data_IF_073151798828
#
_entry.id   IF_073151798828
#
_cell.length_a   1.000
_cell.length_b   1.000
_cell.length_c   1.000
_cell.angle_alpha   90.00
_cell.angle_beta   90.00
_cell.angle_gamma   90.00
#
_symmetry.space_group_name_H-M   'P 1'
#
loop_
_entity.id
_entity.type
_entity.pdbx_description
1 polymer ?
#
# COMPACT_ATOMS: atom_id res chain seq x y z
N UNK A 1 -18.86 14.43 -14.03
CA UNK A 1 -19.18 16.03 -12.89
C UNK A 1 -17.83 15.47 -12.40
N UNK A 2 -16.70 15.91 -12.37
CA UNK A 2 -15.32 15.90 -11.87
C UNK A 2 -15.74 16.58 -10.33
N UNK A 3 -15.80 16.01 -9.21
CA UNK A 3 -16.56 16.69 -7.71
C UNK A 3 -14.96 17.20 -7.12
N UNK A 4 -14.84 18.51 -7.35
CA UNK A 4 -13.44 18.74 -6.68
C UNK A 4 -13.35 18.32 -5.06
N UNK A 5 -12.55 17.92 -4.95
CA UNK A 5 -12.36 17.06 -3.28
C UNK A 5 -11.90 18.92 -2.38
N UNK A 6 -12.17 18.55 -1.50
CA UNK A 6 -11.83 19.66 -0.47
C UNK A 6 -10.25 18.77 0.59
N UNK A 7 -10.14 20.29 1.06
CA UNK A 7 -8.55 19.70 1.81
C UNK A 7 -8.62 18.08 2.65
N UNK A 8 -10.13 18.36 3.99
CA UNK A 8 -9.98 17.60 4.70
C UNK A 8 -10.89 16.11 3.88
N UNK A 9 -11.20 15.92 2.79
CA UNK A 9 -11.51 14.58 1.77
C UNK A 9 -10.24 14.14 1.43
N UNK A 10 -9.24 14.94 0.58
CA UNK A 10 -7.19 14.69 0.66
C UNK A 10 -7.16 14.23 1.75
N UNK A 11 -7.17 14.75 2.90
CA UNK A 11 -6.82 14.28 4.18
C UNK A 11 -7.25 12.56 4.87
N UNK A 12 -8.02 12.82 4.49
CA UNK A 12 -9.13 11.49 5.03
C UNK A 12 -8.60 10.18 3.91
N UNK A 13 -8.49 10.64 2.80
CA UNK A 13 -7.72 9.66 1.53
C UNK A 13 -6.64 8.97 2.30
N UNK A 14 -5.59 10.41 2.37
CA UNK A 14 -4.35 9.91 2.63
C UNK A 14 -3.85 9.13 3.99
N UNK A 15 -4.99 9.84 4.97
CA UNK A 15 -5.10 9.30 6.40
C UNK A 15 -5.44 7.63 6.13
N UNK A 16 -6.13 7.07 4.87
CA UNK A 16 -6.46 5.35 4.56
C UNK A 16 -5.62 4.55 4.08
N UNK A 17 -4.93 5.83 3.09
CA UNK A 17 -3.77 5.02 2.17
C UNK A 17 -2.60 4.69 3.24
N UNK A 18 -2.29 5.50 4.07
CA UNK A 18 -1.62 5.44 5.33
C UNK A 18 -1.38 4.30 5.98
N UNK A 19 -2.96 4.07 6.39
CA UNK A 19 -3.33 2.45 7.20
C UNK A 19 -3.36 1.53 6.43
N UNK A 20 -3.61 1.31 4.96
CA UNK A 20 -3.22 0.64 3.73
C UNK A 20 -1.95 0.10 3.44
N UNK A 21 -1.16 1.03 3.83
CA UNK A 21 0.14 1.00 3.63
C UNK A 21 1.30 0.62 4.99
N UNK A 22 0.35 0.47 6.39
CA UNK A 22 0.72 -0.33 7.27
C UNK A 22 0.78 -1.64 7.42
N UNK A 23 -0.64 -2.01 6.74
CA UNK A 23 -0.85 -3.57 6.70
C UNK A 23 0.08 -4.31 5.81
N UNK A 24 0.28 -3.49 4.28
CA UNK A 24 1.16 -3.70 3.64
C UNK A 24 2.61 -4.10 3.93
N UNK A 25 3.44 -3.29 4.75
CA UNK A 25 4.70 -3.48 5.33
C UNK A 25 4.93 -4.41 6.77
N UNK A 26 3.60 -4.90 7.23
CA UNK A 26 3.66 -6.16 8.21
C UNK A 26 3.80 -7.43 7.23
N UNK A 27 2.60 -7.35 6.63
CA UNK A 27 2.80 -8.29 5.75
C UNK A 27 3.99 -8.90 5.19
N UNK A 28 5.05 -7.83 4.58
CA UNK A 28 6.43 -7.81 3.88
C UNK A 28 7.34 -8.01 5.08
N UNK A 29 7.19 -7.55 6.40
CA UNK A 29 7.75 -7.77 7.47
C UNK A 29 8.24 -9.20 8.00
N UNK A 30 6.82 -10.00 7.48
CA UNK A 30 6.80 -11.60 8.30
C UNK A 30 7.25 -12.35 7.06
N UNK A 31 6.88 -12.11 5.53
CA UNK A 31 8.11 -12.41 4.48
C UNK A 31 9.19 -12.61 4.85
N UNK A 32 9.62 -11.06 5.24
CA UNK A 32 11.38 -11.09 4.92
C UNK A 32 11.46 -11.48 6.12
N UNK A 33 11.06 -11.86 7.57
CA UNK A 33 11.44 -12.36 8.39
C UNK A 33 11.56 -14.67 8.23
N UNK A 34 10.56 -14.93 7.68
CA UNK A 34 10.33 -16.03 6.73
C UNK A 34 11.47 -16.43 5.79
N UNK A 35 11.93 -15.53 5.32
CA UNK A 35 12.99 -15.44 4.05
C UNK A 35 14.15 -15.80 4.48
N UNK A 36 14.51 -14.70 5.21
CA UNK A 36 15.82 -14.84 6.48
C UNK A 36 15.69 -16.47 7.04
N UNK A 37 14.95 -17.06 7.83
CA UNK A 37 15.13 -18.44 7.98
C UNK A 37 15.05 -19.53 6.52
N UNK A 38 14.82 -18.97 5.56
CA UNK A 38 14.99 -19.86 4.20
C UNK A 38 16.55 -19.36 4.42
N UNK A 39 17.10 -18.77 3.78
CA UNK A 39 18.20 -18.68 3.61
C UNK A 39 19.73 -19.18 4.30
N UNK A 40 18.94 -19.14 6.00
CA UNK A 40 19.57 -19.78 7.12
C UNK A 40 19.34 -21.46 7.02
N UNK A 41 18.42 -22.07 6.15
CA UNK A 41 18.55 -23.82 6.03
C UNK A 41 17.50 -23.80 6.94
N UNK A 42 16.97 -23.08 8.22
CA UNK A 42 16.23 -23.71 9.32
C UNK A 42 14.86 -24.56 8.87
N UNK A 43 14.77 -25.47 9.55
CA UNK A 43 14.01 -26.77 9.38
C UNK A 43 12.41 -26.38 8.86
N UNK A 44 11.74 -26.66 8.08
CA UNK A 44 10.44 -26.53 7.34
C UNK A 44 10.43 -24.83 7.00
N UNK A 45 11.23 -24.44 7.07
CA UNK A 45 11.26 -22.71 6.39
C UNK A 45 10.71 -22.51 4.75
N UNK A 46 11.40 -23.20 4.04
CA UNK A 46 10.87 -23.54 2.90
C UNK A 46 9.17 -23.82 2.85
N UNK A 47 8.55 -24.25 3.47
CA UNK A 47 7.70 -25.01 3.21
C UNK A 47 6.26 -23.74 4.22
N UNK A 48 7.13 -22.94 5.44
CA UNK A 48 6.47 -21.90 5.82
C UNK A 48 6.31 -20.59 5.15
N UNK A 49 7.72 -20.42 4.56
CA UNK A 49 7.74 -19.41 3.56
C UNK A 49 6.84 -19.68 2.50
N UNK A 50 6.61 -20.30 1.98
CA UNK A 50 5.70 -20.94 0.77
C UNK A 50 3.88 -20.94 0.87
N UNK A 51 3.54 -21.38 2.32
CA UNK A 51 2.40 -21.34 2.43
C UNK A 51 2.22 -19.70 2.59
N UNK A 52 2.76 -18.50 3.58
CA UNK A 52 2.53 -17.62 3.70
C UNK A 52 2.39 -16.67 2.98
N UNK A 53 3.30 -16.35 1.77
CA UNK A 53 3.62 -16.31 -0.03
C UNK A 53 2.29 -16.53 -0.66
N UNK A 54 1.92 -17.78 -0.65
CA UNK A 54 0.29 -17.83 -0.80
C UNK A 54 -0.89 -17.67 0.03
N UNK A 55 -0.65 -17.28 1.24
CA UNK A 55 -1.73 -16.71 1.98
C UNK A 55 -1.96 -15.11 2.04
N UNK A 56 -0.94 -14.63 1.95
CA UNK A 56 -0.70 -13.18 1.73
C UNK A 56 -0.47 -12.63 0.80
N UNK A 57 -0.60 -13.40 -0.78
CA UNK A 57 -0.14 -12.89 -1.88
C UNK A 57 -2.00 -11.75 -2.53
N UNK A 58 -2.55 -12.94 -2.55
CA UNK A 58 -3.43 -11.79 -2.98
C UNK A 58 -4.13 -10.54 -2.10
N UNK A 59 -4.14 -10.81 -0.75
CA UNK A 59 -4.40 -9.37 0.17
C UNK A 59 -3.30 -8.49 -0.20
N UNK A 60 -2.06 -8.83 -0.69
CA UNK A 60 -1.10 -7.60 -0.72
C UNK A 60 -1.55 -7.01 -2.11
N UNK A 61 -1.86 -7.59 -3.17
CA UNK A 61 -2.54 -7.53 -4.87
C UNK A 61 -3.67 -6.54 -4.25
N UNK A 62 -4.73 -7.15 -3.42
CA UNK A 62 -6.05 -6.05 -3.31
C UNK A 62 -5.53 -4.60 -2.62
N UNK A 63 -4.46 -4.89 -1.75
CA UNK A 63 -3.91 -3.75 -0.81
C UNK A 63 -3.48 -2.59 -1.63
N UNK A 64 -2.90 -2.74 -3.01
CA UNK A 64 -2.03 -2.35 -3.93
C UNK A 64 -2.90 -1.84 -4.67
N UNK A 65 -3.78 -2.54 -5.13
CA UNK A 65 -5.02 -1.95 -5.86
C UNK A 65 -5.80 -0.64 -5.59
N UNK A 66 -5.99 -0.94 -4.15
CA UNK A 66 -7.21 -0.06 -3.07
C UNK A 66 -6.15 1.41 -2.86
N UNK A 67 -4.20 1.20 -2.77
CA UNK A 67 -4.09 2.36 -2.66
C UNK A 67 -3.90 3.48 -3.99
N UNK A 68 -3.57 2.31 -5.13
CA UNK A 68 -3.58 3.17 -6.42
C UNK A 68 -4.99 3.71 -6.83
N UNK A 69 -6.05 3.06 -6.68
CA UNK A 69 -7.54 4.09 -6.78
C UNK A 69 -7.68 4.96 -5.98
N UNK A 70 -7.66 5.00 -4.92
CA UNK A 70 -7.28 5.93 -3.60
C UNK A 70 -6.07 7.47 -4.42
N UNK A 71 -5.20 6.94 -5.09
CA UNK A 71 -4.23 7.91 -5.30
C UNK A 71 -4.80 8.85 -6.61
N UNK A 72 -5.17 8.02 -7.53
CA UNK A 72 -5.61 8.09 -8.10
C UNK A 72 -7.45 9.46 -8.43
N UNK A 73 -7.78 9.03 -7.29
CA UNK A 73 -9.04 9.94 -6.72
C UNK A 73 -8.41 11.26 -6.43
N UNK A 74 -7.48 11.22 -5.74
CA UNK A 74 -7.01 12.33 -4.84
C UNK A 74 -6.20 13.20 -6.06
N UNK A 75 -5.81 12.42 -7.43
CA UNK A 75 -5.16 12.99 -8.19
C UNK A 75 -5.98 13.84 -9.16
N UNK A 76 -7.16 13.37 -9.29
CA UNK A 76 -8.25 13.61 -10.33
C UNK A 76 -9.12 14.70 -9.55
N UNK A 77 -9.09 14.83 -8.65
CA UNK A 77 -9.65 15.67 -7.34
C UNK A 77 -8.57 17.03 -6.99
N UNK A 78 -7.38 17.08 -6.92
CA UNK A 78 -6.63 18.12 -7.23
C UNK A 78 -6.55 19.09 -8.54
N UNK A 79 -6.13 20.28 -8.15
CA UNK A 79 -6.68 21.43 -9.35
C UNK A 79 -5.03 21.60 -9.50
N UNK A 80 -4.69 21.62 -10.47
CA UNK A 80 -2.70 21.49 -10.46
C UNK A 80 -2.79 23.51 -10.71
N UNK A 81 -4.20 24.06 -11.04
CA UNK A 81 -3.85 25.30 -11.59
C UNK A 81 -3.82 25.92 -10.10
N UNK A 82 -3.48 25.83 -9.32
CA UNK A 82 -2.99 26.80 -7.68
C UNK A 82 -1.63 26.83 -7.20
N UNK A 83 -0.86 26.47 -8.70
CA UNK A 83 0.22 26.30 -8.01
C UNK A 83 1.03 27.77 -8.36
N UNK A 84 1.10 29.20 -7.31
CA UNK A 84 1.36 30.25 -8.35
C UNK A 84 3.10 30.07 -8.50
N UNK A 85 3.04 29.45 -9.88
CA UNK A 85 4.45 30.44 -10.87
C UNK A 85 4.86 31.44 -9.86
N UNK A 86 5.89 31.35 -9.22
CA UNK A 86 6.55 32.92 -9.00
C UNK A 86 7.39 32.83 -10.07
N UNK A 87 7.25 34.49 -10.24
CA UNK A 87 7.87 35.32 -11.31
C UNK A 87 8.93 35.91 -10.79
#
# INVERSE_FOLDING_TARGET
MNKKLSNDEVEAELHEITNLLFFMQESFDNLAKLKMKYDRMERNSASLLAHETSRCLDPLQFLQYAILDKIFAIQEGIDTSEVPVNE
#
